data_IF_395307400802
#
_entry.id   IF_395307400802
#
_cell.length_a   1.000
_cell.length_b   1.000
_cell.length_c   1.000
_cell.angle_alpha   90.00
_cell.angle_beta   90.00
_cell.angle_gamma   90.00
#
_symmetry.space_group_name_H-M   'P 1'
#
loop_
_entity.id
_entity.type
_entity.pdbx_description
1 polymer ?
#
# COMPACT_ATOMS: atom_id res chain seq x y z
N UNK A 1 -38.77 5.35 -13.98
CA UNK A 1 -37.65 5.62 -14.03
C UNK A 1 -36.51 5.21 -12.93
N UNK A 2 -35.72 4.34 -13.59
CA UNK A 2 -34.80 3.27 -12.74
C UNK A 2 -33.83 4.36 -12.22
N UNK A 3 -33.18 4.89 -11.22
CA UNK A 3 -32.14 5.48 -11.05
C UNK A 3 -31.28 3.95 -11.14
N UNK A 4 -30.42 4.26 -12.16
CA UNK A 4 -28.80 3.43 -11.94
C UNK A 4 -28.20 3.79 -10.96
N UNK A 5 -28.18 3.32 -9.48
CA UNK A 5 -27.33 3.25 -8.74
C UNK A 5 -25.58 2.98 -9.47
N UNK A 6 -24.70 3.67 -10.35
CA UNK A 6 -23.61 3.88 -10.25
C UNK A 6 -22.81 3.35 -9.09
N UNK A 7 -22.31 2.27 -8.91
CA UNK A 7 -21.13 2.20 -7.55
C UNK A 7 -19.94 2.65 -8.01
N UNK A 8 -19.50 3.26 -7.56
CA UNK A 8 -18.52 4.03 -7.69
C UNK A 8 -17.14 3.64 -7.89
N UNK A 9 -16.45 3.50 -8.75
CA UNK A 9 -15.18 2.08 -9.26
C UNK A 9 -13.97 2.66 -8.11
N UNK A 10 -13.83 2.35 -7.43
CA UNK A 10 -12.66 2.17 -6.25
C UNK A 10 -11.06 1.97 -7.76
N UNK A 11 -10.67 3.20 -7.51
CA UNK A 11 -9.97 3.35 -8.81
C UNK A 11 -8.64 3.69 -7.65
N UNK A 12 -7.32 3.16 -7.53
CA UNK A 12 -5.85 3.44 -6.86
C UNK A 12 -5.30 4.73 -7.71
N UNK A 13 -5.97 5.12 -8.75
CA UNK A 13 -5.18 5.90 -9.42
C UNK A 13 -5.01 7.62 -8.65
N UNK A 14 -6.02 7.98 -8.03
CA UNK A 14 -5.86 9.44 -7.03
C UNK A 14 -5.04 9.80 -6.27
N UNK A 15 -4.80 7.80 -5.75
CA UNK A 15 -4.04 8.21 -4.59
C UNK A 15 -2.23 7.94 -4.56
N UNK A 16 -1.92 7.73 -5.96
CA UNK A 16 -0.89 7.58 -6.61
C UNK A 16 0.00 8.76 -6.99
N UNK A 17 -1.09 9.91 -7.22
CA UNK A 17 -0.79 11.08 -7.93
C UNK A 17 0.03 12.12 -6.67
N UNK A 18 1.11 12.43 -7.44
CA UNK A 18 1.93 13.61 -5.97
C UNK A 18 1.44 15.06 -6.65
N UNK A 19 1.55 15.83 -5.26
CA UNK A 19 1.35 17.57 -6.01
C UNK A 19 2.23 17.84 -6.73
N UNK A 20 2.65 18.67 -7.78
CA UNK A 20 3.23 19.68 -8.10
C UNK A 20 4.43 20.03 -7.67
N UNK A 21 5.39 19.28 -7.54
CA UNK A 21 6.60 20.35 -6.84
C UNK A 21 7.70 19.64 -7.78
N UNK A 22 8.99 19.77 -7.36
CA UNK A 22 10.28 19.14 -7.97
C UNK A 22 10.85 18.56 -6.58
N UNK A 23 10.77 17.29 -6.43
CA UNK A 23 11.16 16.22 -5.37
C UNK A 23 12.62 15.58 -5.98
N UNK A 24 13.88 16.26 -5.03
CA UNK A 24 14.79 15.36 -5.24
C UNK A 24 15.98 14.70 -3.79
N UNK A 25 16.08 13.16 -4.36
CA UNK A 25 16.16 12.60 -3.37
C UNK A 25 16.38 11.37 -3.50
N UNK A 26 17.24 9.94 -2.95
CA UNK A 26 17.22 8.71 -3.03
C UNK A 26 16.31 7.83 -2.66
N UNK A 27 15.28 8.14 -2.32
CA UNK A 27 14.20 7.33 -2.05
C UNK A 27 13.87 7.07 -3.49
N UNK A 28 13.11 5.09 -3.00
CA UNK A 28 13.24 4.35 -4.48
C UNK A 28 11.63 4.97 -4.98
N UNK A 29 11.77 5.03 -6.45
CA UNK A 29 10.78 5.63 -7.15
C UNK A 29 9.84 4.10 -7.45
N UNK A 30 8.69 4.62 -7.29
CA UNK A 30 7.61 3.61 -7.81
C UNK A 30 7.40 3.39 -9.27
N UNK A 31 7.61 2.53 -9.63
CA UNK A 31 7.51 2.54 -11.37
C UNK A 31 5.86 2.05 -11.59
N UNK A 32 5.44 2.81 -12.67
CA UNK A 32 3.66 2.71 -12.90
C UNK A 32 3.59 1.62 -13.63
N UNK A 33 2.41 0.68 -13.24
CA UNK A 33 1.95 0.17 -14.33
C UNK A 33 0.51 -0.22 -14.40
N UNK A 34 -0.36 -0.40 -15.92
CA UNK A 34 -1.80 -0.77 -16.13
C UNK A 34 -1.59 -1.75 -14.88
N UNK A 35 -2.92 -1.38 -14.08
CA UNK A 35 -3.73 -2.37 -13.43
C UNK A 35 -5.21 -2.64 -13.90
N UNK A 36 -5.88 -3.75 -13.27
CA UNK A 36 -7.26 -4.21 -13.16
C UNK A 36 -7.56 -5.00 -12.38
N UNK A 37 -8.94 -4.92 -11.32
CA UNK A 37 -9.01 -5.91 -10.74
C UNK A 37 -9.15 -7.03 -11.50
N UNK A 38 -9.42 -8.19 -10.50
CA UNK A 38 -9.75 -9.54 -10.67
C UNK A 38 -11.22 -9.55 -10.87
N UNK A 39 -12.43 -9.36 -10.09
CA UNK A 39 -13.43 -8.97 -10.27
C UNK A 39 -14.25 -8.15 -11.88
N UNK A 40 -12.74 -7.07 -12.32
CA UNK A 40 -13.31 -6.85 -13.50
C UNK A 40 -12.95 -7.65 -14.96
N UNK A 41 -12.68 -9.04 -14.53
CA UNK A 41 -11.71 -9.88 -15.08
C UNK A 41 -13.26 -11.15 -15.58
N UNK A 42 -13.60 -11.72 -14.40
CA UNK A 42 -14.43 -12.87 -13.80
C UNK A 42 -15.49 -11.99 -12.71
N UNK A 43 -16.27 -11.64 -11.95
CA UNK A 43 -17.58 -11.17 -11.95
C UNK A 43 -18.14 -12.22 -10.77
N UNK A 44 -17.29 -13.80 -10.96
CA UNK A 44 -17.55 -14.47 -9.98
C UNK A 44 -16.70 -14.25 -8.85
N UNK A 45 -15.44 -13.94 -9.38
CA UNK A 45 -14.17 -13.51 -8.23
C UNK A 45 -14.89 -13.35 -6.51
N UNK A 46 -14.33 -13.37 -5.91
CA UNK A 46 -14.39 -13.22 -4.42
C UNK A 46 -12.68 -13.13 -3.59
N UNK A 47 -12.93 -12.29 -2.33
CA UNK A 47 -11.73 -12.50 -1.83
C UNK A 47 -11.75 -14.08 -1.21
N UNK A 48 -13.00 -14.12 -0.23
CA UNK A 48 -12.88 -15.56 0.35
C UNK A 48 -12.75 -16.96 -1.02
N UNK A 49 -12.99 -16.53 -2.13
CA UNK A 49 -12.33 -18.02 -2.92
C UNK A 49 -11.14 -17.80 -3.14
N UNK A 50 -10.72 -16.53 -3.20
CA UNK A 50 -9.34 -16.13 -3.53
C UNK A 50 -8.37 -16.64 -2.74
N UNK A 51 -9.04 -16.03 -1.52
CA UNK A 51 -8.02 -16.45 0.19
C UNK A 51 -8.26 -18.16 0.04
N UNK A 52 -9.01 -19.28 -0.10
CA UNK A 52 -8.93 -20.80 -0.37
C UNK A 52 -8.40 -21.38 -1.29
N UNK A 53 -8.80 -20.81 -2.55
CA UNK A 53 -7.37 -20.87 -3.59
C UNK A 53 -5.84 -21.32 -3.37
N UNK A 54 -5.50 -20.13 -3.02
CA UNK A 54 -4.47 -19.65 -2.31
C UNK A 54 -3.90 -20.20 -1.62
N UNK A 55 -4.73 -21.06 -0.36
CA UNK A 55 -4.25 -21.53 0.84
C UNK A 55 -3.67 -22.92 0.14
N UNK A 56 -5.00 -23.32 -0.25
CA UNK A 56 -4.75 -24.72 -0.84
C UNK A 56 -3.56 -25.12 -1.80
N UNK A 57 -3.50 -24.19 -2.86
CA UNK A 57 -1.95 -24.44 -3.43
C UNK A 57 -1.09 -24.59 -2.25
N UNK A 58 -1.31 -23.41 -1.35
CA UNK A 58 0.26 -23.52 -0.79
C UNK A 58 -0.07 -24.71 0.71
N UNK A 59 -1.27 -25.47 0.60
CA UNK A 59 -0.97 -27.03 1.59
C UNK A 59 -0.99 -27.93 0.75
N UNK A 60 -0.53 -27.64 -0.52
CA UNK A 60 -0.58 -28.84 -1.47
C UNK A 60 1.29 -29.23 -1.75
N UNK A 61 1.79 -27.91 -1.45
CA UNK A 61 3.15 -28.04 -1.14
C UNK A 61 4.10 -28.19 -0.09
N UNK A 62 4.86 -29.09 -0.15
CA UNK A 62 5.68 -29.97 0.99
C UNK A 62 6.21 -28.26 1.23
N UNK A 63 6.44 -28.23 2.64
CA UNK A 63 7.52 -26.82 3.24
C UNK A 63 8.96 -26.98 3.18
N UNK A 64 9.29 -28.20 2.55
CA UNK A 64 11.06 -28.66 3.18
C UNK A 64 11.31 -28.87 1.13
N UNK A 65 10.40 -29.22 0.53
CA UNK A 65 10.28 -29.63 -0.97
C UNK A 65 9.70 -29.10 -2.03
N UNK A 66 9.78 -28.49 -2.95
CA UNK A 66 8.48 -28.03 -4.27
C UNK A 66 7.94 -28.72 -4.68
N UNK A 67 7.85 -29.98 -4.25
CA UNK A 67 6.79 -31.37 -5.00
C UNK A 67 5.57 -30.61 -4.08
N UNK A 68 4.44 -30.97 -5.64
CA UNK A 68 3.05 -30.99 -5.38
C UNK A 68 2.45 -32.24 -4.63
N UNK A 69 2.61 -32.20 -3.32
CA UNK A 69 2.06 -33.84 -2.73
C UNK A 69 0.58 -33.98 -2.97
N UNK A 70 0.09 -32.72 -3.52
CA UNK A 70 -1.88 -33.46 -3.98
C UNK A 70 -2.81 -32.92 -2.57
N UNK A 71 -3.95 -33.99 -2.73
CA UNK A 71 -4.58 -34.01 -1.64
C UNK A 71 -4.23 -34.85 -0.59
N UNK A 72 -3.06 -35.72 -0.51
CA UNK A 72 -2.72 -36.29 0.63
C UNK A 72 -2.16 -35.27 1.25
N UNK A 73 -1.09 -34.47 0.75
CA UNK A 73 -0.75 -33.46 1.77
C UNK A 73 -1.47 -32.39 2.40
N UNK A 74 -2.43 -32.31 1.66
CA UNK A 74 -3.35 -31.57 2.78
C UNK A 74 -3.89 -31.75 3.86
N UNK A 75 -4.17 -33.03 3.50
CA UNK A 75 -4.61 -33.58 5.21
C UNK A 75 -3.37 -33.71 5.95
N UNK A 76 -2.16 -33.78 5.41
CA UNK A 76 -1.06 -34.15 6.70
C UNK A 76 -1.09 -32.37 7.18
N UNK A 77 -1.78 -31.34 6.79
CA UNK A 77 -0.96 -30.12 7.52
C UNK A 77 -2.62 -29.45 7.96
N UNK A 78 -2.81 -28.83 9.01
CA UNK A 78 -3.81 -28.60 10.10
C UNK A 78 -5.23 -27.36 9.51
N UNK A 79 -5.29 -27.64 8.09
CA UNK A 79 -5.96 -26.49 7.40
C UNK A 79 -5.65 -24.80 7.43
N UNK A 80 -6.29 -24.11 7.11
CA UNK A 80 -6.41 -22.86 8.49
C UNK A 80 -6.59 -22.32 9.00
N UNK A 81 -5.37 -21.65 9.70
CA UNK A 81 -5.68 -21.24 11.27
C UNK A 81 -6.13 -19.36 11.22
N UNK A 82 -7.45 -19.57 11.83
CA UNK A 82 -7.86 -18.18 12.19
C UNK A 82 -7.13 -17.58 13.12
N UNK A 83 -6.42 -16.51 13.27
CA UNK A 83 -5.23 -15.75 13.90
C UNK A 83 -6.18 -14.98 14.63
N UNK A 84 -5.75 -14.30 16.08
CA UNK A 84 -6.45 -13.38 16.97
C UNK A 84 -5.41 -12.50 17.24
N UNK A 85 -5.11 -11.91 16.03
CA UNK A 85 -3.76 -10.68 16.59
C UNK A 85 -3.83 -9.49 17.89
N UNK A 86 -3.78 -10.25 19.29
CA UNK A 86 -3.95 -9.71 20.05
C UNK A 86 -2.62 -9.77 20.94
N UNK A 87 -2.28 -9.14 21.86
CA UNK A 87 -1.23 -8.72 22.73
C UNK A 87 -1.14 -10.18 23.52
N UNK A 88 -2.35 -11.27 23.72
CA UNK A 88 -2.41 -12.66 24.65
C UNK A 88 -2.08 -13.25 24.00
N UNK A 89 -2.50 -13.60 22.44
CA UNK A 89 -2.13 -14.32 21.68
C UNK A 89 -0.51 -14.40 20.94
N UNK A 90 0.00 -12.83 20.92
CA UNK A 90 1.18 -12.32 20.58
C UNK A 90 2.09 -11.69 20.94
N UNK A 91 2.26 -11.85 22.17
CA UNK A 91 3.19 -11.02 23.32
C UNK A 91 4.08 -9.85 21.93
N UNK A 92 4.05 -8.78 22.12
CA UNK A 92 5.14 -7.57 21.68
C UNK A 92 4.07 -6.90 20.30
N UNK A 93 3.49 -7.45 19.87
CA UNK A 93 2.12 -7.22 18.75
C UNK A 93 2.10 -5.66 19.32
N UNK A 94 1.55 -5.01 20.19
CA UNK A 94 1.12 -3.78 20.20
C UNK A 94 2.24 -2.89 20.30
N UNK A 95 3.24 -3.35 20.67
CA UNK A 95 5.16 -2.47 20.54
C UNK A 95 4.78 -2.15 19.01
N UNK A 96 5.09 -3.14 18.25
CA UNK A 96 4.86 -3.15 16.90
C UNK A 96 4.13 -2.60 16.59
N UNK A 97 2.82 -2.33 16.83
CA UNK A 97 1.83 -1.60 16.36
C UNK A 97 1.86 -0.37 16.52
N UNK A 98 2.44 0.15 18.03
CA UNK A 98 2.43 1.35 18.07
C UNK A 98 3.99 1.76 16.94
N UNK A 99 4.88 1.08 17.15
CA UNK A 99 6.08 1.80 16.12
C UNK A 99 5.44 2.01 14.99
N UNK A 100 5.17 1.08 13.96
CA UNK A 100 4.58 1.15 12.90
C UNK A 100 3.68 2.26 12.60
N UNK A 101 2.91 2.91 13.56
CA UNK A 101 1.76 4.04 13.63
C UNK A 101 2.55 5.04 13.89
N UNK A 102 3.75 5.09 14.31
CA UNK A 102 4.45 6.27 14.81
C UNK A 102 4.64 6.98 13.78
N UNK A 103 5.16 8.38 13.41
CA UNK A 103 5.23 9.32 12.63
C UNK A 103 6.51 8.73 12.22
N UNK A 104 7.82 8.72 13.11
CA UNK A 104 8.98 8.72 13.34
C UNK A 104 8.90 6.92 12.16
N UNK A 105 8.11 6.42 12.05
CA UNK A 105 8.34 5.24 11.09
C UNK A 105 7.35 5.38 9.91
N UNK A 106 6.28 6.09 9.86
CA UNK A 106 5.70 6.20 8.27
C UNK A 106 6.60 7.20 7.90
N UNK A 107 6.63 8.58 8.21
CA UNK A 107 7.19 9.41 7.62
C UNK A 107 8.76 9.74 8.09
N UNK A 108 9.20 9.68 9.33
CA UNK A 108 11.12 9.81 9.82
C UNK A 108 11.21 8.50 8.82
N UNK A 109 10.71 7.96 9.14
CA UNK A 109 12.36 7.21 7.81
C UNK A 109 12.72 7.17 6.56
N UNK A 110 12.02 8.78 6.17
CA UNK A 110 12.24 8.55 4.96
C UNK A 110 13.71 9.50 4.57
N UNK A 111 14.47 8.57 3.21
CA UNK A 111 15.84 9.74 3.22
C UNK A 111 15.68 10.77 2.91
N UNK A 112 17.36 11.85 3.31
CA UNK A 112 16.96 12.95 2.83
C UNK A 112 16.73 13.95 1.76
N UNK A 113 16.13 14.09 1.59
CA UNK A 113 15.81 15.27 0.25
C UNK A 113 15.33 16.65 0.21
N UNK A 114 15.10 16.96 -0.64
CA UNK A 114 14.53 18.75 -1.04
C UNK A 114 13.69 18.63 -1.81
N UNK A 115 13.01 19.95 -1.60
CA UNK A 115 11.35 19.97 -2.74
C UNK A 115 11.37 21.90 -2.90
N UNK A 116 11.11 21.50 -3.99
CA UNK A 116 11.19 22.90 -4.80
C UNK A 116 9.94 23.02 -5.47
N UNK A 117 9.66 24.75 -4.73
CA UNK A 117 8.34 24.88 -5.68
C UNK A 117 8.46 26.02 -5.75
N UNK A 118 7.76 26.80 -6.75
CA UNK A 118 7.34 28.52 -7.36
C UNK A 118 5.92 28.23 -6.90
N UNK A 119 5.74 29.36 -6.17
CA UNK A 119 4.57 30.02 -5.66
C UNK A 119 4.36 31.47 -6.15
N UNK A 120 3.22 31.68 -7.48
CA UNK A 120 2.92 33.10 -7.71
C UNK A 120 1.85 33.55 -6.63
N UNK A 121 2.51 34.78 -5.72
CA UNK A 121 1.74 35.31 -4.90
C UNK A 121 1.03 36.84 -6.00
N UNK A 122 -0.21 36.89 -5.44
CA UNK A 122 -1.46 37.85 -5.34
C UNK A 122 -0.47 39.65 -5.03
N UNK A 123 -0.23 40.06 -5.77
CA UNK A 123 0.13 41.37 -5.22
C UNK A 123 -1.03 42.77 -6.09
N UNK A 124 -1.02 43.86 -4.84
CA UNK A 124 -2.21 44.88 -5.54
C UNK A 124 -1.90 45.18 -6.86
N UNK A 125 -2.19 45.10 -7.96
CA UNK A 125 -1.98 45.39 -8.94
C UNK A 125 -1.32 44.35 -10.18
N UNK A 126 -1.44 44.78 -11.44
CA UNK A 126 -1.17 43.88 -12.31
C UNK A 126 0.68 42.99 -12.58
N UNK A 127 0.82 43.20 -11.18
CA UNK A 127 2.32 42.90 -11.01
C UNK A 127 2.48 41.44 -10.41
N UNK A 128 3.00 40.13 -11.28
CA UNK A 128 2.91 38.80 -10.50
C UNK A 128 4.06 38.70 -9.88
N UNK A 129 4.10 38.57 -8.49
CA UNK A 129 5.16 37.81 -7.79
C UNK A 129 5.68 36.97 -7.77
N UNK A 130 7.00 35.93 -8.29
CA UNK A 130 6.64 34.74 -8.41
C UNK A 130 8.00 34.36 -7.13
N UNK A 131 7.88 33.37 -5.97
CA UNK A 131 8.48 33.22 -4.66
C UNK A 131 8.92 31.74 -5.28
N UNK A 132 9.95 31.65 -5.49
CA UNK A 132 10.62 30.58 -5.47
C UNK A 132 11.26 29.50 -3.70
N UNK A 133 10.51 28.55 -3.36
CA UNK A 133 10.89 28.00 -2.14
C UNK A 133 11.64 26.77 -2.49
N UNK A 134 12.79 26.38 -1.87
CA UNK A 134 13.33 25.21 -1.48
C UNK A 134 13.54 24.88 0.07
N UNK A 135 13.31 24.00 -0.08
CA UNK A 135 13.05 23.18 1.59
C UNK A 135 14.13 22.12 1.53
N UNK A 136 15.43 21.70 2.51
CA UNK A 136 15.58 20.62 2.59
C UNK A 136 14.99 20.14 4.08
N UNK A 137 14.41 18.35 3.63
CA UNK A 137 14.65 17.81 5.11
C UNK A 137 15.31 16.87 5.27
N UNK A 138 16.01 16.81 6.63
CA UNK A 138 16.69 15.77 6.92
C UNK A 138 16.93 15.33 8.70
N UNK A 139 16.96 14.32 8.59
CA UNK A 139 16.87 13.52 9.83
C UNK A 139 17.38 14.32 11.06
N UNK A 140 16.98 14.46 12.33
CA UNK A 140 17.95 15.05 13.47
C UNK A 140 18.21 13.85 13.91
N UNK A 141 19.55 13.47 14.24
CA UNK A 141 20.13 12.46 15.07
C UNK A 141 20.36 12.52 16.76
#
# INVERSE_FOLDING_TARGET
>A
MMTKHSQSKLTLAPYSTRAKATYIGKATASKKSAIKNLCDVNSTVNIAQLLSAIGYEFLRTSATEVEDGGNIQILKQRGFQLINPTEKWFPGIDVLRHEFSSWEWIVGKMPTFSVEKELALKTDGDKQLIMKLSVGVEKKY
#
